data_IF_763291039331
#
_entry.id   IF_763291039331
#
_cell.length_a   1.000
_cell.length_b   1.000
_cell.length_c   1.000
_cell.angle_alpha   90.00
_cell.angle_beta   90.00
_cell.angle_gamma   90.00
#
_symmetry.space_group_name_H-M   'P 1'
#
loop_
_entity.id
_entity.type
_entity.pdbx_description
1 polymer ?
#
# COMPACT_ATOMS: atom_id res chain seq x y z
N UNK A 1 -4.54 26.63 12.02
CA UNK A 1 -4.23 25.29 12.68
C UNK A 1 -5.02 24.38 12.58
N UNK A 2 -5.08 24.29 13.95
CA UNK A 2 -5.90 22.95 14.71
C UNK A 2 -7.33 22.77 13.93
N UNK A 3 -8.37 23.75 13.52
CA UNK A 3 -9.55 23.35 12.70
C UNK A 3 -9.01 22.69 11.39
N UNK A 4 -8.13 23.27 10.70
CA UNK A 4 -7.97 22.66 9.38
C UNK A 4 -7.48 20.98 9.82
N UNK A 5 -6.48 20.97 10.58
CA UNK A 5 -6.47 19.70 11.08
C UNK A 5 -7.62 18.47 11.52
N UNK A 6 -8.40 19.18 12.19
CA UNK A 6 -9.84 18.21 11.99
C UNK A 6 -10.77 18.45 11.13
N UNK A 7 -10.65 18.85 10.18
CA UNK A 7 -11.18 19.09 8.54
C UNK A 7 -10.67 17.86 8.10
N UNK A 8 -8.93 17.86 8.18
CA UNK A 8 -8.54 16.80 7.05
C UNK A 8 -8.47 15.40 8.08
N UNK A 9 -8.85 15.30 8.99
CA UNK A 9 -9.01 14.17 9.94
C UNK A 9 -10.56 13.63 9.69
N UNK A 10 -11.35 14.76 9.33
CA UNK A 10 -13.21 14.32 9.00
C UNK A 10 -13.07 14.00 7.42
N UNK A 11 -11.79 14.63 7.09
CA UNK A 11 -12.02 14.02 5.27
C UNK A 11 -11.24 12.68 5.09
N UNK A 12 -10.66 11.95 6.24
CA UNK A 12 -9.86 10.35 5.96
C UNK A 12 -11.09 9.45 6.48
N UNK A 13 -11.50 10.12 7.83
CA UNK A 13 -12.57 9.35 8.32
C UNK A 13 -13.73 8.71 7.66
N UNK A 14 -14.10 7.17 7.36
CA UNK A 14 -15.31 7.16 6.76
C UNK A 14 -16.34 6.99 7.30
N UNK A 15 -16.43 7.72 8.57
CA UNK A 15 -17.42 7.59 9.07
C UNK A 15 -18.26 9.29 8.73
N UNK A 16 -17.66 10.28 7.96
CA UNK A 16 -18.27 11.56 8.07
C UNK A 16 -18.00 12.05 6.54
N UNK A 17 -19.05 12.84 5.99
CA UNK A 17 -19.18 13.56 5.09
C UNK A 17 -19.05 14.68 4.92
N UNK A 18 -18.20 15.30 4.61
CA UNK A 18 -17.66 16.67 4.63
C UNK A 18 -17.65 16.85 3.01
N UNK A 19 -17.57 18.31 3.18
CA UNK A 19 -18.32 19.18 1.58
C UNK A 19 -16.72 18.97 0.67
N UNK A 20 -16.85 19.01 -0.48
CA UNK A 20 -15.69 18.74 -1.64
C UNK A 20 -14.64 19.89 -0.82
N UNK A 21 -13.43 19.31 -0.61
CA UNK A 21 -12.34 20.44 -0.29
C UNK A 21 -10.46 19.20 -1.03
N UNK A 22 -10.32 20.05 -1.98
CA UNK A 22 -8.71 20.10 -2.29
C UNK A 22 -7.60 20.79 -1.73
N UNK A 23 -6.50 19.79 -1.60
CA UNK A 23 -5.60 20.10 -0.90
C UNK A 23 -4.25 19.34 -1.71
N UNK A 24 -3.72 20.48 -2.18
CA UNK A 24 -2.31 21.08 -3.17
C UNK A 24 -1.32 21.15 -2.40
N UNK A 25 -0.14 19.77 -2.85
CA UNK A 25 1.05 20.12 -1.48
C UNK A 25 1.79 19.88 -2.24
N UNK A 26 3.09 20.32 -2.31
CA UNK A 26 4.41 20.22 -2.88
C UNK A 26 5.33 19.22 -2.06
N UNK A 27 6.67 18.47 -2.67
CA UNK A 27 7.89 18.27 -1.90
C UNK A 27 8.89 19.61 -2.13
N UNK A 28 10.04 19.63 -1.56
CA UNK A 28 10.83 20.92 -1.23
C UNK A 28 12.10 20.81 -1.62
N UNK A 29 12.02 19.11 -1.39
CA UNK A 29 13.46 18.38 -1.66
C UNK A 29 12.94 17.44 -2.71
N UNK A 30 14.46 17.11 -4.13
CA UNK A 30 14.01 16.26 -4.64
C UNK A 30 14.30 14.54 -4.12
N UNK A 31 13.67 13.60 -4.59
CA UNK A 31 13.65 12.40 -3.87
C UNK A 31 14.48 11.88 -5.35
N UNK A 32 15.37 10.76 -5.23
CA UNK A 32 16.09 9.94 -6.11
C UNK A 32 15.75 8.28 -5.36
N UNK A 33 15.68 7.61 -5.95
CA UNK A 33 15.57 6.08 -5.85
C UNK A 33 16.87 5.56 -6.64
N UNK A 34 17.69 4.98 -5.98
CA UNK A 34 18.78 4.02 -6.25
C UNK A 34 18.11 2.61 -5.88
N UNK A 35 18.71 1.20 -6.91
CA UNK A 35 18.90 0.49 -7.10
C UNK A 35 20.15 -0.48 -7.54
N UNK A 36 20.45 -1.62 -6.75
CA UNK A 36 21.26 -2.79 -7.25
C UNK A 36 21.11 -3.16 -8.57
N UNK A 37 22.50 -3.27 -9.48
CA UNK A 37 22.43 -3.74 -10.96
C UNK A 37 23.24 -5.08 -10.32
N UNK A 38 22.83 -5.84 -11.70
CA UNK A 38 23.36 -7.50 -11.58
C UNK A 38 25.24 -7.85 -11.40
N UNK A 39 25.82 -6.61 -11.63
CA UNK A 39 27.17 -6.34 -11.75
C UNK A 39 27.61 -5.56 -10.73
N UNK A 40 26.78 -5.45 -9.72
CA UNK A 40 26.76 -5.26 -8.05
C UNK A 40 26.96 -3.44 -8.13
N UNK A 41 26.62 -3.16 -9.72
CA UNK A 41 26.53 -0.85 -9.76
C UNK A 41 25.50 -1.09 -8.80
N UNK A 42 25.60 0.42 -8.85
CA UNK A 42 24.14 1.14 -8.37
C UNK A 42 23.26 2.04 -9.48
N UNK A 43 22.51 2.08 -9.81
CA UNK A 43 22.34 2.99 -10.37
C UNK A 43 20.94 3.91 -9.86
N UNK A 44 20.79 5.43 -9.72
CA UNK A 44 19.64 6.00 -9.32
C UNK A 44 19.03 6.69 -10.28
N UNK A 45 17.60 7.18 -10.47
CA UNK A 45 17.34 7.61 -10.79
C UNK A 45 15.89 9.13 -10.14
N UNK A 46 15.95 10.27 -10.47
CA UNK A 46 15.27 11.39 -9.53
C UNK A 46 13.84 11.04 -9.98
N UNK A 47 13.27 10.23 -9.34
CA UNK A 47 11.42 10.11 -9.67
C UNK A 47 10.78 11.15 -8.32
N UNK A 48 10.78 11.99 -7.84
CA UNK A 48 10.63 13.05 -7.30
C UNK A 48 10.82 14.45 -7.83
N UNK A 49 10.90 15.37 -8.84
CA UNK A 49 11.83 16.47 -8.62
C UNK A 49 10.91 17.19 -7.70
N UNK A 50 11.71 17.84 -7.78
CA UNK A 50 11.03 19.72 -7.04
C UNK A 50 10.06 19.93 -7.17
N UNK A 51 8.91 20.54 -6.32
CA UNK A 51 7.45 21.10 -6.65
C UNK A 51 6.81 20.07 -7.32
N UNK A 52 7.23 18.91 -7.00
CA UNK A 52 6.18 17.67 -7.30
C UNK A 52 5.09 17.53 -6.31
N UNK A 53 4.24 17.87 -6.64
CA UNK A 53 2.48 17.03 -5.89
C UNK A 53 2.67 16.07 -5.60
N UNK A 54 2.17 16.26 -4.12
CA UNK A 54 1.86 15.04 -3.62
C UNK A 54 0.48 14.74 -3.20
N UNK A 55 -0.40 13.63 -3.01
CA UNK A 55 -0.02 12.07 -3.12
C UNK A 55 0.24 11.90 -4.66
N UNK A 56 1.59 11.34 -5.05
CA UNK A 56 1.94 10.81 -6.21
C UNK A 56 2.77 9.22 -6.36
N UNK A 57 2.41 8.89 -7.38
CA UNK A 57 2.62 7.34 -7.33
C UNK A 57 3.61 7.40 -9.09
N UNK A 58 4.82 6.72 -8.84
CA UNK A 58 5.97 6.10 -9.79
C UNK A 58 6.30 4.87 -9.98
N UNK A 59 6.01 4.28 -11.00
CA UNK A 59 6.10 2.50 -11.77
C UNK A 59 7.48 2.71 -11.84
N UNK A 60 8.29 1.65 -11.57
CA UNK A 60 9.46 1.26 -12.25
C UNK A 60 9.23 -0.24 -12.76
N UNK A 61 9.98 -0.75 -13.83
CA UNK A 61 9.97 -1.84 -14.81
C UNK A 61 11.30 -2.19 -15.20
N UNK A 62 11.49 -3.28 -14.20
CA UNK A 62 13.12 -4.04 -14.59
C UNK A 62 12.94 -5.63 -15.68
N UNK A 63 12.95 -5.65 -16.69
CA UNK A 63 12.84 -6.54 -17.67
C UNK A 63 13.80 -8.04 -17.08
N UNK A 64 13.22 -9.20 -17.17
CA UNK A 64 13.85 -10.13 -17.07
C UNK A 64 14.85 -10.02 -15.86
N UNK A 65 14.81 -9.45 -15.00
CA UNK A 65 15.15 -9.62 -13.23
C UNK A 65 14.76 -10.63 -12.17
N UNK A 66 15.88 -11.58 -12.00
CA UNK A 66 16.14 -12.45 -11.69
C UNK A 66 16.67 -12.48 -9.98
N UNK A 67 17.80 -12.00 -10.31
CA UNK A 67 18.51 -11.57 -8.88
C UNK A 67 18.33 -10.60 -7.80
N UNK A 68 18.15 -10.99 -6.17
CA UNK A 68 17.84 -9.96 -5.40
C UNK A 68 17.86 -8.60 -5.49
N UNK A 69 17.20 -7.93 -5.27
CA UNK A 69 17.63 -6.43 -5.41
C UNK A 69 17.23 -5.62 -4.77
N UNK A 70 18.62 -4.38 -4.20
CA UNK A 70 18.59 -3.62 -2.65
C UNK A 70 17.82 -2.32 -3.65
N UNK A 71 16.94 -1.26 -3.16
CA UNK A 71 16.37 0.15 -3.49
C UNK A 71 16.36 0.74 -1.90
N UNK A 72 16.88 1.98 -2.00
CA UNK A 72 17.37 3.13 -1.87
C UNK A 72 16.55 4.08 -1.58
N UNK A 73 15.79 4.61 -1.17
CA UNK A 73 15.47 5.81 -1.09
C UNK A 73 15.97 7.08 -0.83
N UNK A 74 16.61 8.06 -1.15
CA UNK A 74 17.46 9.49 -0.92
C UNK A 74 17.11 10.81 -1.13
N UNK A 75 16.99 11.65 -0.26
CA UNK A 75 17.30 12.93 -1.80
C UNK A 75 18.38 13.23 -2.53
N UNK A 76 18.27 13.94 -3.77
CA UNK A 76 19.28 14.06 -4.58
C UNK A 76 20.46 14.19 -4.21
N UNK A 77 20.02 15.68 -3.57
CA UNK A 77 21.54 16.36 -3.00
C UNK A 77 21.19 16.79 -1.20
N UNK A 78 22.53 17.00 -0.73
CA UNK A 78 22.26 17.46 0.78
C UNK A 78 21.92 19.04 1.17
N UNK A 79 22.00 19.52 -0.34
CA UNK A 79 21.73 21.44 -0.53
C UNK A 79 19.82 21.24 0.23
N UNK A 80 19.75 21.91 1.02
CA UNK A 80 18.51 22.24 1.58
C UNK A 80 17.98 20.85 2.53
N UNK A 81 18.80 20.23 2.55
CA UNK A 81 18.83 19.17 4.06
C UNK A 81 19.25 19.93 5.57
N UNK A 82 18.90 19.43 6.11
CA UNK A 82 19.29 20.35 7.73
C UNK A 82 20.57 19.41 8.15
N UNK A 83 21.76 20.44 8.58
CA UNK A 83 22.79 20.13 8.47
C UNK A 83 22.83 18.51 9.56
N UNK A 84 23.35 17.05 9.49
CA UNK A 84 23.36 16.59 10.49
C UNK A 84 22.47 15.20 10.10
N UNK A 85 21.25 15.46 9.46
CA UNK A 85 20.53 14.50 9.19
C UNK A 85 20.50 13.77 7.75
N UNK A 86 20.85 12.33 7.47
CA UNK A 86 21.37 11.52 6.49
C UNK A 86 20.26 11.89 5.27
N UNK A 87 21.05 12.09 4.00
CA UNK A 87 20.00 12.18 3.10
C UNK A 87 19.03 10.56 2.30
N UNK A 88 19.76 9.64 3.04
CA UNK A 88 19.06 8.03 2.98
C UNK A 88 17.77 7.95 3.56
N UNK A 89 16.80 7.87 3.23
CA UNK A 89 15.17 7.59 3.96
C UNK A 89 14.83 6.48 4.33
N UNK A 90 15.49 5.57 3.13
CA UNK A 90 14.89 4.22 3.20
C UNK A 90 15.52 3.26 2.42
N UNK A 91 15.88 1.77 2.88
CA UNK A 91 16.57 1.04 2.31
C UNK A 91 15.76 0.15 2.02
N UNK A 92 15.20 -1.04 1.25
CA UNK A 92 14.22 -2.21 0.99
C UNK A 92 14.94 -3.48 -0.06
N UNK A 93 15.40 -4.39 0.68
CA UNK A 93 15.64 -5.96 0.36
C UNK A 93 14.49 -6.28 -0.36
N UNK A 94 14.41 -6.85 -1.73
CA UNK A 94 13.29 -7.35 -2.58
C UNK A 94 14.46 -8.55 -2.97
N UNK A 95 13.48 -9.79 -2.77
CA UNK A 95 13.70 -11.08 -2.55
C UNK A 95 12.57 -11.59 -4.48
N UNK A 96 13.56 -11.93 -4.89
CA UNK A 96 12.42 -12.23 -6.31
C UNK A 96 12.20 -13.45 -6.11
N UNK A 97 10.76 -14.19 -6.39
CA UNK A 97 10.56 -15.41 -6.35
C UNK A 97 10.95 -16.17 -7.63
N UNK A 98 11.10 -17.28 -8.25
CA UNK A 98 11.07 -18.14 -9.37
C UNK A 98 10.37 -17.82 -10.21
N UNK A 99 10.61 -16.88 -11.45
CA UNK A 99 9.55 -16.96 -12.62
C UNK A 99 9.49 -18.15 -13.61
N UNK A 100 7.87 -18.33 -13.10
CA UNK A 100 7.27 -19.23 -14.37
C UNK A 100 7.17 -19.10 -15.72
N UNK A 101 7.39 -18.53 -16.04
CA UNK A 101 7.06 -18.11 -17.11
C UNK A 101 7.84 -17.57 -18.32
N UNK A 102 8.70 -17.26 -19.25
CA UNK A 102 9.84 -16.88 -20.10
C UNK A 102 9.96 -15.85 -20.44
N UNK A 103 8.61 -14.83 -20.22
CA UNK A 103 8.63 -13.35 -20.18
C UNK A 103 8.32 -12.74 -18.65
N UNK A 104 9.15 -12.21 -17.94
CA UNK A 104 8.84 -11.14 -16.57
C UNK A 104 9.35 -10.22 -16.77
N UNK A 105 9.11 -9.47 -15.69
CA UNK A 105 9.02 -8.18 -15.54
C UNK A 105 9.10 -8.25 -14.31
N UNK A 106 10.31 -7.15 -13.32
CA UNK A 106 9.97 -6.87 -11.88
C UNK A 106 9.28 -5.34 -12.36
N UNK A 107 7.81 -4.76 -11.08
CA UNK A 107 7.68 -4.03 -11.38
C UNK A 107 7.69 -3.06 -10.00
N UNK A 108 7.99 -1.96 -9.39
CA UNK A 108 8.05 -1.25 -8.43
C UNK A 108 7.53 -0.09 -8.49
N UNK A 109 6.75 0.01 -7.07
CA UNK A 109 5.76 1.21 -7.25
C UNK A 109 6.18 2.12 -6.14
N UNK A 110 6.76 2.93 -6.15
CA UNK A 110 7.22 4.13 -5.12
C UNK A 110 6.36 5.16 -5.33
N UNK A 111 5.49 5.58 -4.35
CA UNK A 111 5.48 6.69 -3.55
C UNK A 111 5.42 7.28 -3.01
N UNK A 112 5.06 8.88 -2.83
CA UNK A 112 5.27 10.03 -2.81
C UNK A 112 3.84 10.15 -1.50
N UNK A 113 3.93 9.77 -0.50
CA UNK A 113 2.62 9.38 0.31
C UNK A 113 1.68 10.96 0.79
N UNK A 114 0.83 11.28 1.23
CA UNK A 114 0.16 11.84 1.89
C UNK A 114 0.29 12.94 2.67
N UNK A 115 1.23 12.40 2.93
CA UNK A 115 1.73 12.77 4.43
C UNK A 115 3.35 13.51 4.04
N UNK A 116 3.61 13.80 1.99
CA UNK A 116 5.16 14.09 1.98
C UNK A 116 6.18 12.61 2.27
N UNK A 117 5.78 11.62 2.76
CA UNK A 117 7.01 10.52 3.02
C UNK A 117 7.39 9.51 1.59
N UNK A 118 8.12 9.94 1.04
CA UNK A 118 8.41 9.10 0.06
C UNK A 118 9.06 7.38 0.24
N UNK A 119 8.20 6.11 -0.51
CA UNK A 119 9.05 5.32 0.22
C UNK A 119 8.22 4.23 -0.77
N UNK A 120 8.77 3.00 -0.91
CA UNK A 120 8.75 1.84 -1.74
C UNK A 120 7.12 1.53 -1.38
N UNK A 121 6.08 1.45 -2.52
CA UNK A 121 4.44 1.00 -1.79
C UNK A 121 4.54 -0.81 -2.10
N UNK A 122 4.45 -0.75 -3.33
CA UNK A 122 4.24 -2.40 -3.66
C UNK A 122 5.68 -2.85 -4.73
N UNK A 123 6.21 -4.13 -4.61
CA UNK A 123 7.16 -4.66 -5.39
C UNK A 123 5.87 -5.85 -6.23
N UNK A 124 6.25 -6.17 -7.76
CA UNK A 124 5.32 -7.22 -8.61
C UNK A 124 6.33 -7.97 -9.38
N UNK A 125 6.19 -9.10 -9.62
CA UNK A 125 6.05 -10.27 -10.50
C UNK A 125 5.39 -10.42 -11.52
N UNK A 126 5.54 -9.53 -12.69
CA UNK A 126 4.93 -9.42 -14.36
C UNK A 126 5.35 -10.98 -14.49
N UNK A 127 4.29 -11.37 -15.14
CA UNK A 127 4.74 -12.49 -16.22
C UNK A 127 3.30 -12.55 -17.33
N UNK A 128 4.16 -12.43 -18.65
CA UNK A 128 3.84 -13.23 -19.96
C UNK A 128 3.81 -14.17 -20.12
N UNK A 129 2.48 -14.63 -20.34
CA UNK A 129 2.26 -15.99 -21.17
C UNK A 129 1.20 -15.95 -21.95
N UNK A 130 1.04 -16.92 -23.17
CA UNK A 130 0.29 -17.26 -24.53
C UNK A 130 -0.53 -18.25 -23.80
N UNK A 131 -1.70 -18.25 -23.83
CA UNK A 131 -2.93 -19.19 -23.69
C UNK A 131 -3.70 -19.48 -24.87
N UNK A 132 -3.67 -20.83 -25.52
CA UNK A 132 -4.26 -21.29 -26.28
C UNK A 132 -6.02 -21.78 -25.65
N UNK A 133 -6.64 -20.66 -26.19
CA UNK A 133 -8.41 -21.01 -26.49
C UNK A 133 -8.61 -21.34 -27.47
N UNK A 134 -9.10 -22.53 -27.21
CA UNK A 134 -10.17 -23.06 -28.24
C UNK A 134 -11.44 -22.62 -28.19
N UNK A 135 -12.24 -22.17 -29.35
CA UNK A 135 -13.33 -21.05 -29.39
C UNK A 135 -14.42 -21.83 -29.95
N UNK A 136 -15.28 -22.55 -29.62
CA UNK A 136 -16.16 -23.34 -30.38
C UNK A 136 -17.34 -22.61 -31.73
N UNK A 137 -16.66 -22.44 -32.73
CA UNK A 137 -18.02 -21.97 -33.69
C UNK A 137 -19.18 -22.42 -33.19
N UNK A 138 -20.19 -21.44 -33.18
CA UNK A 138 -21.35 -21.68 -33.11
C UNK A 138 -22.13 -21.63 -34.68
N UNK A 139 -22.45 -22.57 -35.40
CA UNK A 139 -23.05 -23.03 -36.64
C UNK A 139 -23.96 -22.16 -36.33
N UNK A 140 -24.76 -21.35 -37.93
CA UNK A 140 -25.79 -20.53 -37.96
C UNK A 140 -26.90 -21.95 -37.64
N UNK A 141 -27.77 -22.18 -37.32
CA UNK A 141 -28.65 -23.29 -37.02
C UNK A 141 -30.13 -22.47 -38.05
N UNK A 142 -29.89 -23.00 -39.38
CA UNK A 142 -30.96 -22.91 -39.98
C UNK A 142 -32.27 -23.92 -39.90
N UNK A 143 -33.74 -23.66 -39.67
CA UNK A 143 -34.41 -24.08 -39.37
C UNK A 143 -35.34 -25.16 -40.69
N UNK A 144 -35.16 -26.03 -40.45
CA UNK A 144 -36.76 -26.79 -41.05
C UNK A 144 -36.87 -28.24 -40.37
N UNK A 145 -37.87 -28.87 -40.49
CA UNK A 145 -38.99 -29.42 -39.64
C UNK A 145 -38.80 -30.53 -40.07
N UNK A 146 -38.53 -32.02 -39.28
CA UNK A 146 -39.05 -33.33 -38.97
C UNK A 146 -39.57 -34.21 -40.21
N UNK A 147 -38.77 -35.46 -39.91
CA UNK A 147 -39.51 -36.74 -40.50
C UNK A 147 -38.63 -38.43 -39.59
N UNK A 148 -39.21 -39.00 -38.92
CA UNK A 148 -38.27 -39.86 -38.18
C UNK A 148 -37.81 -41.27 -38.70
N UNK A 149 -37.17 -42.21 -38.30
CA UNK A 149 -37.07 -43.45 -38.62
C UNK A 149 -35.62 -43.52 -38.28
N UNK A 150 -35.57 -44.54 -37.01
CA UNK A 150 -34.11 -46.04 -36.90
C UNK A 150 -32.53 -45.56 -36.90
N UNK A 151 -32.21 -46.09 -35.99
CA UNK A 151 -31.04 -46.86 -35.37
C UNK A 151 -29.61 -46.39 -35.56
N UNK A 152 -28.77 -46.04 -35.07
CA UNK A 152 -27.06 -46.79 -34.52
C UNK A 152 -25.75 -45.77 -35.32
N UNK A 153 -25.04 -46.11 -34.70
CA UNK A 153 -23.83 -45.34 -35.23
C UNK A 153 -23.85 -43.56 -34.99
N UNK A 154 -23.63 -43.33 -33.67
CA UNK A 154 -22.57 -42.04 -33.32
C UNK A 154 -21.40 -41.74 -33.70
N UNK A 155 -20.91 -41.33 -34.92
CA UNK A 155 -19.67 -40.57 -35.25
C UNK A 155 -20.27 -38.94 -35.23
N UNK A 156 -19.29 -38.87 -33.70
CA UNK A 156 -18.76 -37.38 -33.44
C UNK A 156 -18.51 -36.62 -34.66
N UNK A 157 -19.18 -34.82 -34.54
CA UNK A 157 -18.79 -33.95 -36.04
C UNK A 157 -17.61 -33.56 -35.33
N UNK A 158 -16.42 -34.07 -36.08
CA UNK A 158 -15.07 -32.93 -35.86
C UNK A 158 -15.42 -31.75 -35.52
N UNK A 159 -15.98 -31.01 -34.24
CA UNK A 159 -15.40 -29.46 -34.61
C UNK A 159 -14.05 -28.95 -34.59
N UNK A 160 -14.33 -28.15 -35.54
CA UNK A 160 -12.89 -27.99 -35.85
C UNK A 160 -13.13 -26.46 -34.45
N UNK A 161 -11.95 -26.38 -33.98
CA UNK A 161 -11.61 -26.10 -32.92
C UNK A 161 -10.40 -24.69 -33.80
N UNK A 162 -10.82 -23.45 -33.86
CA UNK A 162 -9.83 -22.17 -34.35
C UNK A 162 -9.20 -21.78 -32.79
N UNK A 163 -7.68 -22.20 -32.84
CA UNK A 163 -6.94 -21.71 -31.71
C UNK A 163 -6.19 -20.32 -32.23
N UNK A 164 -6.90 -19.71 -31.31
CA UNK A 164 -6.74 -18.51 -30.87
C UNK A 164 -5.40 -18.54 -29.75
N UNK A 165 -4.34 -17.78 -30.03
CA UNK A 165 -3.54 -17.24 -28.92
C UNK A 165 -3.99 -16.03 -28.17
N UNK A 166 -4.22 -16.33 -26.83
CA UNK A 166 -4.21 -15.00 -26.08
C UNK A 166 -3.22 -14.75 -25.61
N UNK A 167 -2.70 -13.52 -25.15
CA UNK A 167 -1.23 -12.87 -24.39
C UNK A 167 -2.58 -12.81 -23.29
N UNK A 168 -1.81 -13.53 -21.78
CA UNK A 168 -2.23 -13.46 -20.40
C UNK A 168 -1.28 -12.50 -19.75
N UNK A 169 -1.51 -12.08 -19.00
CA UNK A 169 -0.18 -11.48 -17.66
C UNK A 169 -0.57 -11.77 -16.06
N UNK A 170 -0.01 -11.84 -15.60
CA UNK A 170 -0.24 -12.25 -14.30
C UNK A 170 0.52 -11.31 -13.59
N UNK A 171 0.47 -10.64 -12.02
CA UNK A 171 0.86 -10.05 -11.15
C UNK A 171 0.55 -10.26 -10.20
N UNK A 172 2.06 -10.80 -9.40
CA UNK A 172 2.44 -11.62 -8.36
C UNK A 172 3.04 -10.86 -7.19
N UNK A 173 2.55 -9.91 -6.27
CA UNK A 173 2.77 -9.56 -5.24
C UNK A 173 4.11 -9.98 -4.72
N UNK A 174 5.04 -9.25 -4.39
CA UNK A 174 6.38 -9.73 -3.22
C UNK A 174 6.52 -9.20 -2.52
N UNK A 175 7.29 -9.87 -1.34
CA UNK A 175 6.97 -9.26 0.01
C UNK A 175 8.72 -8.80 0.09
N UNK A 176 9.21 -7.72 0.73
CA UNK A 176 10.51 -6.67 0.66
C UNK A 176 10.13 -6.91 2.54
N UNK A 177 11.51 -6.65 3.09
CA UNK A 177 12.25 -6.42 4.01
C UNK A 177 12.55 -4.66 3.64
N UNK A 178 12.28 -4.00 4.69
CA UNK A 178 12.53 -3.02 4.86
C UNK A 178 13.32 -1.71 6.24
N UNK A 179 13.79 -1.13 5.70
CA UNK A 179 14.60 -0.35 6.93
C UNK A 179 14.52 1.15 6.72
N UNK A 180 14.21 1.92 7.78
CA UNK A 180 13.34 3.36 7.64
C UNK A 180 13.82 3.78 8.69
N UNK A 181 13.68 5.22 8.94
CA UNK A 181 13.96 5.76 10.28
C UNK A 181 13.32 5.49 11.91
N UNK A 182 12.02 4.79 11.05
CA UNK A 182 10.41 4.89 12.09
C UNK A 182 11.37 3.66 13.05
N UNK A 183 10.37 3.94 14.15
CA UNK A 183 9.97 2.68 14.72
C UNK A 183 10.14 1.23 14.24
N UNK A 184 10.86 -0.30 14.93
CA UNK A 184 10.21 -1.40 14.53
C UNK A 184 8.98 -1.64 15.18
N UNK A 185 8.65 -2.85 14.35
CA UNK A 185 7.04 -3.13 14.95
C UNK A 185 7.31 -3.50 16.77
N UNK A 186 8.23 -4.32 16.96
CA UNK A 186 8.45 -4.72 18.00
C UNK A 186 8.81 -3.56 19.45
N UNK A 187 8.94 -2.39 19.25
CA UNK A 187 9.03 -1.10 20.06
C UNK A 187 8.23 -0.20 19.69
N UNK A 188 7.05 -0.53 18.34
CA UNK A 188 6.21 0.33 18.86
C UNK A 188 5.03 -0.21 20.01
N UNK A 189 5.04 -1.43 19.94
CA UNK A 189 4.30 -2.45 20.70
C UNK A 189 5.10 -2.39 22.29
N UNK A 190 6.11 -2.49 22.44
CA UNK A 190 6.49 -2.07 23.49
C UNK A 190 6.48 -0.34 24.16
N UNK A 191 6.54 0.32 23.58
CA UNK A 191 6.26 1.56 23.91
C UNK A 191 4.75 1.83 24.16
N UNK A 192 3.82 1.44 23.55
CA UNK A 192 2.75 1.37 23.37
C UNK A 192 2.07 0.69 25.16
N UNK A 193 2.54 -0.45 25.65
CA UNK A 193 2.83 -0.89 26.67
C UNK A 193 3.42 0.38 27.66
N UNK A 194 3.72 0.40 27.32
CA UNK A 194 4.70 1.63 28.73
C UNK A 194 3.61 2.83 28.49
N UNK A 195 3.06 3.15 27.68
CA UNK A 195 1.76 4.34 27.60
C UNK A 195 0.89 3.57 28.24
N UNK A 196 0.24 2.71 27.77
CA UNK A 196 -1.03 2.17 28.54
C UNK A 196 -0.66 2.15 30.32
N UNK A 197 0.37 1.75 30.68
CA UNK A 197 0.59 1.87 32.07
C UNK A 197 0.67 3.03 32.89
N UNK A 198 0.94 4.29 32.06
CA UNK A 198 1.70 5.40 32.76
C UNK A 198 0.06 6.06 32.43
N UNK A 199 -0.41 5.77 31.61
CA UNK A 199 -1.64 6.23 31.59
C UNK A 199 -3.10 5.37 32.57
N UNK A 200 -2.62 4.29 32.66
CA UNK A 200 -3.72 3.83 33.96
C UNK A 200 -3.32 4.34 35.30
N UNK A 201 -1.93 4.42 35.56
CA UNK A 201 -1.75 5.24 36.89
C UNK A 201 -2.35 6.44 36.65
N UNK A 202 -2.32 7.57 36.01
CA UNK A 202 -2.68 8.67 35.76
C UNK A 202 -4.46 8.66 36.04
N UNK A 203 -4.69 7.55 35.36
CA UNK A 203 -6.29 7.35 35.43
C UNK A 203 -6.95 7.18 36.85
N UNK A 204 -5.89 6.51 37.35
CA UNK A 204 -6.55 6.06 39.02
C UNK A 204 -6.46 7.72 39.88
N UNK A 205 -5.26 8.10 39.69
CA UNK A 205 -5.04 9.49 40.10
C UNK A 205 -6.07 10.82 39.88
N UNK A 206 -6.66 10.35 39.43
CA UNK A 206 -7.68 11.24 38.45
C UNK A 206 -9.16 10.76 39.49
N UNK A 207 -9.33 9.25 38.82
CA UNK A 207 -10.90 9.06 39.70
C UNK A 207 -10.50 9.20 41.05
N UNK A 208 -9.50 9.11 41.62
CA UNK A 208 -9.48 9.06 43.33
C UNK A 208 -9.47 10.67 43.25
N UNK A 209 -8.99 11.35 42.94
CA UNK A 209 -9.15 12.96 43.32
C UNK A 209 -10.89 13.68 42.73
N UNK A 210 -11.53 12.62 42.22
CA UNK A 210 -13.03 13.02 41.91
C UNK A 210 -13.63 12.36 43.29
N UNK A 211 -13.29 11.47 43.57
CA UNK A 211 -14.11 10.53 44.83
C UNK A 211 -13.84 10.84 45.63
N UNK A 212 -12.63 11.92 45.68
CA UNK A 212 -12.50 12.78 47.31
C UNK A 212 -13.18 13.63 47.38
N UNK A 213 -13.38 14.12 46.18
CA UNK A 213 -13.72 16.02 45.71
C UNK A 213 -15.29 15.67 45.97
N UNK A 214 -15.93 14.53 45.33
CA UNK A 214 -17.33 13.98 45.47
C UNK A 214 -18.03 13.87 46.91
N UNK A 215 -17.14 13.11 47.36
CA UNK A 215 -17.08 12.94 49.26
C UNK A 215 -17.42 14.28 49.77
N UNK A 216 -16.29 15.05 49.60
CA UNK A 216 -16.72 16.75 50.22
C UNK A 216 -17.38 17.45 50.04
N UNK A 217 -17.84 17.18 48.88
CA UNK A 217 -19.26 18.02 48.20
C UNK A 217 -20.36 17.63 48.66
N UNK A 218 -20.56 15.88 49.19
CA UNK A 218 -21.57 15.18 49.96
C UNK A 218 -21.50 15.63 51.01
N UNK A 219 -20.78 15.60 51.96
CA UNK A 219 -20.33 15.94 53.38
C UNK A 219 -21.09 17.68 53.44
N UNK A 220 -20.38 19.07 52.69
CA UNK A 220 -20.65 20.07 52.21
C UNK A 220 -22.60 20.34 52.78
N UNK A 221 -23.06 19.32 51.48
CA UNK A 221 -24.76 19.28 51.30
C UNK A 221 -25.51 18.91 52.36
N UNK A 222 -24.96 17.46 53.15
CA UNK A 222 -25.73 16.83 53.93
C UNK A 222 -25.44 17.64 55.32
N UNK A 223 -24.62 18.55 55.38
CA UNK A 223 -24.37 19.50 56.61
C UNK A 223 -25.50 21.04 56.99
N UNK A 224 -25.30 21.25 55.17
CA UNK A 224 -26.16 22.52 54.96
C UNK A 224 -27.81 21.95 55.50
N UNK A 225 -28.33 20.84 54.94
CA UNK A 225 -28.97 20.08 55.11
C UNK A 225 -29.59 19.93 56.73
N UNK A 226 -28.50 20.26 57.69
CA UNK A 226 -28.92 19.98 58.81
C UNK A 226 -29.19 21.05 59.84
N UNK A 227 -28.23 22.20 59.01
CA UNK A 227 -28.26 23.62 59.57
C UNK A 227 -29.76 24.42 59.59
N UNK A 228 -30.64 24.05 58.56
CA UNK A 228 -31.58 24.09 58.25
C UNK A 228 -33.04 23.66 58.66
#
# INVERSE_FOLDING_TARGET
MARGCSLMAAMILPNFHVAHFDIEECNKLPVDVAWSLHDGTTKNKTLFPEKNNFPSVKSMTFEHRKDPMDVAVAYTSEEGVVKGIPTLLSRYHIEIPEPKHEKFSLKLRVKLDQNGIPGLDTAELIEEFKEEKKIAVKGHSGKTEKKEGEEDKKEEPEQQFEVKLVDKTTATNIDFKWETHGFSHNQIVEFGKLEDEMFTSDRKIIELKEMKNHLESYIYEMRAHLDT
#
